data_IF_946755356752
#
_entry.id   IF_946755356752
#
_cell.length_a   1.000
_cell.length_b   1.000
_cell.length_c   1.000
_cell.angle_alpha   90.00
_cell.angle_beta   90.00
_cell.angle_gamma   90.00
#
_symmetry.space_group_name_H-M   'P 1'
#
loop_
_entity.id
_entity.type
_entity.pdbx_description
1 polymer ?
#
# COMPACT_ATOMS: atom_id res chain seq x y z
N UNK A 1 15.11 -3.83 1.56
CA UNK A 1 14.11 -5.18 1.44
C UNK A 1 12.48 -4.75 0.42
N UNK A 2 12.05 -5.43 -0.39
CA UNK A 2 10.73 -5.64 -0.97
C UNK A 2 9.66 -5.97 -0.54
N UNK A 3 8.55 -5.79 -1.30
CA UNK A 3 6.94 -5.85 -0.78
C UNK A 3 6.87 -6.88 -1.71
N UNK A 4 6.08 -7.64 -1.87
CA UNK A 4 5.44 -8.84 -2.65
C UNK A 4 4.34 -8.03 -3.03
N UNK A 5 3.33 -8.99 -3.82
CA UNK A 5 1.96 -8.24 -4.37
C UNK A 5 0.84 -8.17 -3.19
N UNK A 6 0.92 -9.44 -2.02
CA UNK A 6 -0.10 -9.09 -1.54
C UNK A 6 -0.19 -8.42 -0.33
N UNK A 7 1.89 -8.33 -0.10
CA UNK A 7 1.46 -6.92 1.12
C UNK A 7 1.61 -5.96 0.56
N UNK A 8 1.93 -5.59 -0.27
CA UNK A 8 1.53 -4.40 -1.33
C UNK A 8 0.37 -3.78 -1.67
N UNK A 9 -0.65 -4.75 -2.29
CA UNK A 9 -2.19 -4.92 -1.39
C UNK A 9 -2.55 -4.69 -0.19
N UNK A 10 -1.98 -4.97 0.78
CA UNK A 10 -2.62 -5.23 1.65
C UNK A 10 -2.71 -3.90 2.38
N UNK A 11 -1.27 -3.38 2.38
CA UNK A 11 -0.67 -1.95 2.75
C UNK A 11 -1.59 -0.61 2.05
N UNK A 12 -1.40 -0.79 0.74
CA UNK A 12 -2.08 0.14 0.08
C UNK A 12 -3.43 0.56 -0.07
N UNK A 13 -4.28 -0.85 0.45
CA UNK A 13 -5.57 -0.92 -0.46
C UNK A 13 -6.26 -1.22 -1.41
N UNK A 14 -5.27 -1.41 -2.69
CA UNK A 14 -5.41 -1.70 -3.90
C UNK A 14 -5.92 -3.60 -3.98
N UNK A 15 -6.44 -3.88 -4.85
CA UNK A 15 -6.51 -5.16 -5.04
C UNK A 15 -5.42 -5.82 -5.77
N UNK A 16 -4.78 -7.49 -5.68
CA UNK A 16 -4.24 -8.27 -6.40
C UNK A 16 -3.98 -7.52 -8.11
N UNK A 17 -5.53 -7.70 -8.63
CA UNK A 17 -5.98 -7.45 -9.39
C UNK A 17 -5.44 -5.99 -10.32
N UNK A 18 -5.99 -4.65 -9.33
CA UNK A 18 -5.84 -3.82 -10.03
C UNK A 18 -3.98 -3.57 -10.23
N UNK A 19 -3.42 -3.93 -9.00
CA UNK A 19 -2.03 -3.92 -9.02
C UNK A 19 -1.10 -4.75 -10.46
N UNK A 20 -1.84 -5.35 -10.67
CA UNK A 20 -1.75 -6.38 -12.16
C UNK A 20 -2.26 -5.41 -12.73
N UNK A 21 -3.26 -4.82 -12.91
CA UNK A 21 -3.78 -3.81 -14.07
C UNK A 21 -2.49 -2.62 -14.33
N UNK A 22 -2.57 -2.06 -12.82
CA UNK A 22 -1.64 -0.64 -12.91
C UNK A 22 -0.37 -1.18 -13.41
N UNK A 23 0.33 -1.86 -13.05
CA UNK A 23 1.83 -1.90 -13.68
C UNK A 23 1.72 -2.18 -14.91
N UNK A 24 0.44 -2.14 -15.74
CA UNK A 24 0.91 -3.03 -17.11
C UNK A 24 0.53 -1.43 -18.21
N UNK A 25 2.05 -1.44 -18.73
CA UNK A 25 1.53 -0.22 -20.07
C UNK A 25 0.86 -1.00 -21.28
N UNK A 26 0.03 -0.45 -21.57
CA UNK A 26 -0.65 -0.71 -22.48
C UNK A 26 -0.50 0.20 -24.07
N UNK A 27 -1.01 -0.66 -25.07
CA UNK A 27 -0.12 0.51 -26.91
C UNK A 27 -1.41 2.01 -26.94
N UNK A 28 -2.60 2.13 -25.78
CA UNK A 28 -2.70 3.56 -25.46
C UNK A 28 -3.10 4.02 -24.26
N UNK A 29 -2.49 3.51 -23.15
CA UNK A 29 -2.28 3.95 -21.78
C UNK A 29 -0.79 4.12 -21.22
N UNK A 30 -0.42 4.43 -20.03
CA UNK A 30 0.61 4.65 -19.17
C UNK A 30 0.36 3.79 -18.07
N UNK A 31 1.63 2.80 -17.67
CA UNK A 31 0.93 2.36 -16.58
C UNK A 31 0.50 3.73 -15.56
N UNK A 32 0.12 3.32 -14.53
CA UNK A 32 -0.32 4.12 -13.02
C UNK A 32 1.01 4.24 -12.46
N UNK A 33 1.27 2.95 -12.31
CA UNK A 33 3.19 2.71 -11.14
C UNK A 33 3.72 1.19 -11.50
N UNK A 34 4.70 1.60 -12.48
CA UNK A 34 5.59 0.55 -12.60
C UNK A 34 6.51 0.41 -11.03
N UNK A 35 6.65 -1.00 -10.52
CA UNK A 35 7.34 -1.19 -9.25
C UNK A 35 8.87 -0.63 -9.59
N UNK A 36 9.63 -0.20 -8.86
CA UNK A 36 10.82 0.24 -8.57
C UNK A 36 11.92 -0.77 -8.73
N UNK A 37 11.47 -2.29 -7.81
CA UNK A 37 12.20 -3.21 -7.28
C UNK A 37 12.38 -4.29 -8.60
N UNK A 38 11.45 -4.63 -8.99
CA UNK A 38 11.42 -5.81 -9.95
C UNK A 38 9.98 -5.21 -10.86
N UNK A 39 9.81 -5.65 -11.73
CA UNK A 39 8.51 -5.30 -12.60
C UNK A 39 8.28 -6.80 -13.10
N UNK A 40 8.98 -7.59 -13.49
CA UNK A 40 8.68 -9.00 -14.13
C UNK A 40 8.90 -9.73 -12.92
N UNK A 41 8.57 -11.37 -13.34
CA UNK A 41 8.00 -12.12 -12.14
C UNK A 41 9.56 -12.69 -11.24
N UNK A 42 9.53 -12.33 -9.98
CA UNK A 42 8.93 -12.36 -9.10
C UNK A 42 8.61 -10.80 -9.17
N UNK A 43 6.99 -9.83 -8.78
CA UNK A 43 7.12 -8.93 -8.92
C UNK A 43 7.12 -8.09 -7.84
N UNK A 44 8.31 -7.16 -7.18
CA UNK A 44 8.38 -6.54 -6.10
C UNK A 44 8.10 -5.04 -5.84
N UNK A 45 7.69 -4.87 -4.95
CA UNK A 45 7.73 -3.03 -4.83
C UNK A 45 8.62 -2.82 -3.65
N UNK A 46 8.65 -1.13 -3.84
CA UNK A 46 9.54 -0.31 -3.18
C UNK A 46 8.39 -0.10 -2.13
N UNK A 47 8.73 0.43 -0.51
CA UNK A 47 8.22 1.22 0.20
C UNK A 47 7.68 2.35 -0.40
N UNK A 48 8.62 2.98 -1.51
CA UNK A 48 7.85 4.38 -2.10
C UNK A 48 6.30 3.47 -3.12
N UNK A 49 6.84 2.94 -4.18
CA UNK A 49 5.94 2.05 -4.18
C UNK A 49 4.43 2.15 -4.22
N UNK A 50 4.23 1.52 -2.20
CA UNK A 50 3.25 1.00 -1.46
C UNK A 50 2.45 2.28 -1.60
N UNK A 51 3.62 3.42 -1.17
CA UNK A 51 2.99 5.33 -0.80
C UNK A 51 1.87 5.68 -1.78
N UNK A 52 2.80 5.54 -3.05
CA UNK A 52 1.91 5.97 -4.53
C UNK A 52 0.86 4.90 -4.66
N UNK A 53 0.95 3.66 -4.68
CA UNK A 53 -0.45 2.88 -4.93
C UNK A 53 -1.72 3.38 -3.84
N UNK A 54 -1.04 3.78 -2.56
CA UNK A 54 -2.10 4.21 -1.59
C UNK A 54 -2.73 5.33 -1.82
N UNK A 55 -1.83 6.35 -1.87
CA UNK A 55 -2.34 7.49 -2.57
C UNK A 55 -3.23 6.95 -4.16
N UNK A 56 -3.25 6.32 -5.18
CA UNK A 56 -3.96 6.49 -5.94
C UNK A 56 -5.25 5.76 -5.69
N UNK A 57 -5.07 4.51 -4.30
CA UNK A 57 -6.52 4.16 -3.88
C UNK A 57 -7.12 5.33 -3.51
N UNK A 58 -6.61 6.25 -2.67
CA UNK A 58 -7.33 7.05 -1.98
C UNK A 58 -7.81 7.82 -3.05
N UNK A 59 -7.08 8.41 -3.96
CA UNK A 59 -7.62 9.29 -4.94
C UNK A 59 -8.82 8.61 -5.85
N UNK A 60 -9.05 7.05 -5.98
CA UNK A 60 -9.81 6.51 -6.31
C UNK A 60 -11.22 6.69 -5.53
N UNK A 61 -11.33 6.86 -4.35
CA UNK A 61 -12.54 7.43 -3.82
C UNK A 61 -13.01 8.48 -4.74
N UNK A 62 -12.59 9.11 -5.12
CA UNK A 62 -13.30 10.44 -5.16
C UNK A 62 -13.09 10.89 -6.90
N UNK A 63 -12.34 9.87 -7.39
CA UNK A 63 -11.86 10.27 -9.09
C UNK A 63 -12.04 8.92 -9.82
N UNK A 64 -12.22 8.81 -11.17
CA UNK A 64 -11.85 8.03 -12.16
C UNK A 64 -10.83 7.57 -12.73
N UNK A 65 -10.20 6.30 -12.75
CA UNK A 65 -9.02 5.89 -12.69
C UNK A 65 -8.55 6.33 -13.91
N UNK A 66 -9.18 6.72 -14.66
CA UNK A 66 -8.94 7.32 -16.56
C UNK A 66 -8.85 9.35 -16.04
N UNK A 67 -9.27 9.95 -15.05
CA UNK A 67 -8.91 11.08 -14.69
C UNK A 67 -7.80 11.08 -13.67
N UNK A 68 -7.40 9.82 -13.31
CA UNK A 68 -6.01 9.77 -12.67
C UNK A 68 -4.77 9.53 -13.39
N UNK A 69 -5.39 8.92 -14.19
CA UNK A 69 -4.20 8.50 -15.62
C UNK A 69 -3.78 9.84 -16.26
N UNK A 70 -4.76 10.66 -16.75
CA UNK A 70 -4.66 11.78 -17.14
C UNK A 70 -4.12 12.79 -16.40
N UNK A 71 -4.20 12.96 -15.09
CA UNK A 71 -3.50 13.79 -14.09
C UNK A 71 -1.79 13.55 -13.96
N UNK A 72 -1.52 11.72 -13.58
CA UNK A 72 -0.45 11.52 -14.90
C UNK A 72 0.52 11.57 -15.14
N UNK A 73 -0.12 11.78 -16.23
CA UNK A 73 0.26 12.28 -17.86
C UNK A 73 0.28 13.68 -18.03
N UNK A 74 -0.56 14.67 -17.58
CA UNK A 74 0.11 15.92 -17.30
C UNK A 74 1.38 15.92 -16.30
N UNK A 75 1.45 15.22 -14.94
CA UNK A 75 2.28 15.21 -14.05
C UNK A 75 3.62 15.05 -14.90
N UNK A 76 3.78 14.07 -15.25
CA UNK A 76 5.08 13.28 -16.09
C UNK A 76 5.76 14.07 -17.49
N UNK A 77 3.93 14.52 -18.40
CA UNK A 77 4.24 15.21 -19.37
C UNK A 77 4.87 16.60 -19.42
N UNK A 78 3.65 17.42 -18.88
CA UNK A 78 3.26 19.16 -19.19
C UNK A 78 3.78 19.51 -18.08
N UNK A 79 4.36 18.96 -16.83
CA UNK A 79 4.95 19.63 -16.24
C UNK A 79 6.19 19.42 -15.46
N UNK A 80 6.66 18.10 -16.27
CA UNK A 80 8.00 17.29 -16.41
C UNK A 80 8.62 16.61 -14.72
N UNK A 81 7.47 17.13 -14.25
CA UNK A 81 7.77 15.97 -12.92
C UNK A 81 8.48 14.87 -12.98
N UNK A 82 9.11 14.13 -12.48
CA UNK A 82 10.06 13.38 -13.05
C UNK A 82 10.14 12.30 -11.47
N UNK A 83 10.29 13.17 -10.39
CA UNK A 83 10.27 12.02 -9.44
C UNK A 83 9.35 11.12 -8.96
N UNK A 84 9.61 9.85 -8.41
CA UNK A 84 8.89 8.93 -7.79
C UNK A 84 8.01 9.19 -7.41
N UNK A 85 6.44 8.60 -7.80
CA UNK A 85 4.91 9.51 -7.77
C UNK A 85 4.70 9.39 -5.73
N UNK A 86 5.60 8.89 -4.73
CA UNK A 86 5.54 9.01 -3.69
C UNK A 86 6.23 10.61 -2.70
N UNK A 87 6.95 11.17 -3.81
CA UNK A 87 7.46 12.55 -3.34
C UNK A 87 6.01 13.38 -4.04
N UNK A 88 5.17 13.11 -4.54
CA UNK A 88 4.45 14.58 -4.67
C UNK A 88 2.99 13.93 -3.73
N UNK A 89 2.15 15.24 -3.05
CA UNK A 89 1.31 15.45 -2.43
C UNK A 89 -0.20 15.33 -3.66
N UNK A 90 -0.32 14.29 -4.25
CA UNK A 90 -2.10 14.73 -4.83
C UNK A 90 -3.09 14.35 -3.83
N UNK A 91 -4.37 15.34 -4.28
CA UNK A 91 -5.45 15.42 -4.06
C UNK A 91 -6.82 15.51 -5.06
N UNK A 92 -8.00 14.98 -4.30
CA UNK A 92 -8.96 14.73 -5.64
C UNK A 92 -10.28 15.17 -4.20
N UNK A 93 -11.04 16.11 -5.30
CA UNK A 93 -12.31 16.81 -4.79
C UNK A 93 -13.56 16.37 -5.86
N UNK A 94 -13.13 15.26 -6.25
CA UNK A 94 -14.61 14.97 -6.72
C UNK A 94 -14.66 15.02 -8.46
N UNK A 95 -14.32 16.83 -8.68
CA UNK A 95 -14.28 17.28 -9.63
C UNK A 95 -13.26 17.34 -10.36
N UNK A 96 -11.58 16.92 -10.14
CA UNK A 96 -10.73 17.26 -10.54
C UNK A 96 -9.48 16.19 -9.83
N UNK A 97 -8.30 16.46 -9.87
CA UNK A 97 -7.10 16.27 -9.01
C UNK A 97 -6.09 17.09 -9.26
N UNK A 98 -5.63 17.33 -8.32
CA UNK A 98 -4.38 18.61 -7.89
C UNK A 98 -2.75 18.25 -7.26
N UNK A 99 -2.00 18.45 -8.19
CA UNK A 99 -0.90 18.52 -7.22
C UNK A 99 -0.52 19.46 -6.11
N UNK A 100 -0.68 19.33 -5.08
CA UNK A 100 -0.39 20.66 -3.74
C UNK A 100 1.03 20.69 -3.26
N UNK A 101 1.08 21.96 -3.46
CA UNK A 101 2.28 22.21 -3.18
C UNK A 101 2.07 23.12 -1.24
N UNK A 102 2.77 23.71 -0.78
CA UNK A 102 2.76 24.39 0.86
C UNK A 102 1.96 25.37 0.65
N UNK A 103 1.57 26.31 -0.55
CA UNK A 103 1.64 27.19 -0.86
C UNK A 103 0.59 27.26 -1.66
N UNK A 104 0.81 26.44 -2.41
CA UNK A 104 -0.46 26.33 -3.84
C UNK A 104 -0.76 24.85 -4.62
N UNK A 105 -2.29 25.31 -4.95
CA UNK A 105 -2.09 23.42 -5.61
C UNK A 105 -2.55 23.90 -7.35
N UNK A 106 -2.11 22.85 -8.75
CA UNK A 106 -2.26 22.96 -9.47
C UNK A 106 -3.21 21.79 -9.93
N UNK A 107 -3.92 21.96 -10.93
CA UNK A 107 -5.11 21.44 -11.25
C UNK A 107 -4.35 20.63 -12.72
N UNK A 108 -4.32 19.31 -12.38
CA UNK A 108 -3.86 18.42 -13.54
C UNK A 108 -4.26 17.94 -13.98
N UNK A 109 -5.82 17.97 -13.78
CA UNK A 109 -6.91 17.70 -15.34
C UNK A 109 -7.59 18.45 -15.90
N UNK A 110 -7.55 19.83 -15.43
CA UNK A 110 -8.16 21.06 -16.24
C UNK A 110 -6.90 21.92 -16.99
N UNK A 111 -5.90 21.69 -16.14
CA UNK A 111 -4.78 22.32 -16.67
C UNK A 111 -4.99 24.00 -16.42
N UNK A 112 -5.76 24.54 -14.55
CA UNK A 112 -5.78 25.75 -14.51
C UNK A 112 -4.67 25.83 -13.37
N UNK A 113 -3.97 26.96 -13.17
CA UNK A 113 -3.31 27.54 -12.19
C UNK A 113 -3.89 27.96 -10.85
N UNK A 114 -3.32 27.62 -10.00
CA UNK A 114 -4.26 28.67 -8.67
C UNK A 114 -5.52 28.00 -8.27
N UNK A 115 -5.65 27.13 -7.02
CA UNK A 115 -6.77 26.87 -6.21
C UNK A 115 -6.16 26.68 -4.67
N UNK A 116 -6.58 27.65 -4.06
CA UNK A 116 -6.17 27.22 -2.40
C UNK A 116 -7.02 26.27 -1.72
N UNK A 117 -6.29 25.20 -1.93
CA UNK A 117 -6.35 24.30 -1.30
C UNK A 117 -6.07 23.58 0.01
N UNK A 118 -7.07 23.51 1.25
CA UNK A 118 -6.39 23.31 2.91
C UNK A 118 -5.98 21.89 2.79
N UNK A 119 -4.90 22.00 2.92
CA UNK A 119 -4.44 20.13 3.28
C UNK A 119 -4.93 18.96 3.97
N UNK A 120 -5.38 18.06 3.04
CA UNK A 120 -5.39 16.89 3.73
C UNK A 120 -4.75 15.90 2.63
N UNK A 121 -3.30 15.80 2.99
CA UNK A 121 -2.89 14.57 2.59
C UNK A 121 -2.25 13.67 4.16
N UNK A 122 -3.95 12.70 4.10
CA UNK A 122 -3.88 11.75 4.98
C UNK A 122 -3.79 10.29 4.79
N UNK A 123 -2.75 10.10 3.49
CA UNK A 123 -2.71 8.97 2.74
C UNK A 123 -1.76 7.79 4.13
N UNK A 124 -0.74 7.94 4.61
CA UNK A 124 -0.57 7.51 5.98
C UNK A 124 -1.59 6.66 7.19
N UNK A 125 -2.64 7.36 7.27
CA UNK A 125 -3.23 7.22 8.03
C UNK A 125 -4.47 6.36 7.37
N UNK A 126 -4.99 5.54 8.59
CA UNK A 126 -5.99 4.67 8.53
C UNK A 126 -7.07 5.55 7.64
N UNK A 127 -7.86 4.74 6.56
CA UNK A 127 -9.28 5.11 5.97
C UNK A 127 -9.85 3.31 5.33
N UNK A 128 -11.22 4.11 4.78
CA UNK A 128 -12.30 2.77 4.02
C UNK A 128 -12.33 2.83 2.94
N UNK A 129 -11.95 1.65 1.90
CA UNK A 129 -12.24 1.50 1.00
C UNK A 129 -12.90 -0.15 0.64
N UNK A 130 -14.29 0.43 -0.02
CA UNK A 130 -14.86 -0.45 -0.71
C UNK A 130 -15.38 -1.52 0.42
N UNK A 131 -15.98 -1.10 1.88
CA UNK A 131 -16.19 -1.42 2.88
C UNK A 131 -14.94 -2.41 3.75
N UNK A 132 -13.64 -2.23 3.28
CA UNK A 132 -12.89 -2.95 3.85
C UNK A 132 -11.76 -1.05 4.40
N UNK A 133 -11.49 -2.15 6.06
CA UNK A 133 -10.44 -1.14 6.52
C UNK A 133 -9.07 -1.00 6.16
N UNK A 134 -8.55 -0.24 5.48
CA UNK A 134 -6.93 -0.01 5.64
C UNK A 134 -6.38 0.48 6.81
N UNK A 135 -5.29 -0.39 7.64
CA UNK A 135 -4.82 -0.03 8.42
C UNK A 135 -3.73 1.49 8.66
N UNK A 136 -3.53 2.19 9.19
CA UNK A 136 -2.35 2.59 9.07
C UNK A 136 -1.36 2.29 8.61
N UNK A 137 -0.37 2.76 7.45
CA UNK A 137 0.76 2.54 7.16
C UNK A 137 1.77 2.37 7.57
N UNK A 138 2.05 3.38 9.08
CA UNK A 138 3.47 3.39 9.66
C UNK A 138 3.07 2.72 10.95
N UNK A 139 1.71 2.50 11.21
CA UNK A 139 1.50 1.41 12.01
C UNK A 139 0.42 0.74 12.28
N UNK A 140 0.07 -0.13 11.57
CA UNK A 140 -0.70 -1.14 11.10
C UNK A 140 -1.71 -1.87 12.07
N UNK A 141 -0.99 -1.67 13.49
CA UNK A 141 -1.23 -2.65 14.89
C UNK A 141 -0.84 -1.67 15.96
N UNK A 142 -1.16 -1.69 16.72
CA UNK A 142 -0.89 -1.26 18.48
C UNK A 142 1.10 -1.47 18.67
N UNK A 143 1.17 -2.49 18.19
CA UNK A 143 2.77 -3.34 18.16
C UNK A 143 3.38 -3.82 17.11
N UNK A 144 2.88 -3.12 15.89
CA UNK A 144 3.03 -3.54 14.57
C UNK A 144 3.67 -2.23 13.65
N UNK A 145 4.73 -2.09 13.95
CA UNK A 145 5.35 -0.87 12.90
C UNK A 145 5.86 -0.77 11.63
N UNK A 146 5.79 0.18 10.56
CA UNK A 146 6.57 0.44 9.34
C UNK A 146 7.64 1.33 9.28
N UNK A 147 8.92 1.15 8.86
CA UNK A 147 9.70 2.05 9.02
C UNK A 147 10.47 1.55 8.26
N UNK A 148 10.44 2.85 6.82
CA UNK A 148 11.67 2.28 5.44
C UNK A 148 13.17 1.70 5.80
N UNK A 149 13.54 2.59 7.09
CA UNK A 149 14.70 2.57 7.84
C UNK A 149 15.24 0.98 8.25
N UNK A 150 14.24 0.31 8.34
CA UNK A 150 13.95 -0.96 9.66
C UNK A 150 13.97 -1.99 8.22
N UNK A 151 14.36 -2.77 8.15
CA UNK A 151 13.96 -4.18 6.96
C UNK A 151 13.51 -3.60 5.86
N UNK A 152 13.82 -2.81 5.27
CA UNK A 152 12.94 -2.04 4.23
C UNK A 152 11.88 -1.38 3.78
N UNK A 153 11.01 -1.08 5.81
CA UNK A 153 9.83 -1.32 5.83
C UNK A 153 8.92 -2.32 5.86
N UNK A 154 9.61 -3.55 5.61
CA UNK A 154 8.97 -4.77 5.95
C UNK A 154 7.84 -4.45 7.56
N UNK A 155 6.80 -5.03 8.05
CA UNK A 155 5.77 -4.74 8.73
C UNK A 155 6.72 -5.51 9.74
N UNK A 156 7.25 -4.71 11.35
CA UNK A 156 7.85 -5.45 12.15
C UNK A 156 7.39 -5.44 14.07
N UNK A 157 7.29 -5.87 14.42
CA UNK A 157 7.29 -5.56 15.87
C UNK A 157 7.86 -4.54 16.50
N UNK A 158 7.10 -3.87 17.01
CA UNK A 158 7.42 -2.30 17.53
C UNK A 158 8.66 -2.61 18.50
N UNK A 159 9.72 -1.48 18.54
CA UNK A 159 11.28 -1.59 19.00
C UNK A 159 11.84 -2.97 18.66
N UNK A 160 11.37 -3.52 17.75
CA UNK A 160 12.64 -4.80 17.36
C UNK A 160 12.75 -4.75 15.42
N UNK A 161 13.61 -5.82 15.43
CA UNK A 161 13.54 -6.31 13.86
C UNK A 161 13.05 -7.21 13.57
N UNK A 162 11.69 -7.82 14.62
CA UNK A 162 11.65 -8.94 14.29
C UNK A 162 10.05 -9.04 12.93
N UNK A 163 10.23 -9.51 11.93
CA UNK A 163 9.19 -9.45 11.19
C UNK A 163 7.71 -10.36 11.98
N UNK A 164 7.00 -9.26 11.44
CA UNK A 164 5.42 -9.82 11.79
C UNK A 164 4.65 -11.20 11.65
N UNK A 165 5.47 -11.19 10.26
CA UNK A 165 4.76 -12.92 9.50
C UNK A 165 5.67 -14.26 9.85
N UNK A 166 6.93 -13.81 10.70
CA UNK A 166 7.69 -14.92 11.61
C UNK A 166 6.91 -14.75 12.64
N UNK A 167 6.36 -14.48 13.57
CA UNK A 167 5.84 -14.54 14.38
C UNK A 167 4.43 -15.07 14.43
N UNK A 168 3.60 -15.00 13.38
CA UNK A 168 2.71 -15.59 13.39
C UNK A 168 3.02 -16.70 12.85
N UNK A 169 3.94 -17.21 12.21
CA UNK A 169 3.70 -18.39 11.77
C UNK A 169 4.53 -19.40 13.41
N UNK A 170 4.74 -18.79 13.65
CA UNK A 170 5.04 -19.58 15.05
C UNK A 170 3.51 -19.97 15.99
N UNK A 171 2.77 -18.73 15.99
CA UNK A 171 1.24 -18.66 16.09
C UNK A 171 0.24 -19.56 15.69
N UNK A 172 0.63 -20.23 14.11
CA UNK A 172 -0.16 -20.78 13.20
C UNK A 172 0.85 -22.34 13.33
N UNK A 173 1.80 -23.04 14.16
CA UNK A 173 2.60 -24.06 14.23
C UNK A 173 2.32 -23.99 15.78
N UNK A 174 1.23 -23.87 16.69
CA UNK A 174 0.63 -23.89 17.71
C UNK A 174 1.51 -23.70 19.08
N UNK A 175 2.58 -22.55 18.75
CA UNK A 175 3.09 -21.85 19.93
C UNK A 175 2.23 -20.82 20.57
N UNK A 176 2.18 -21.11 21.62
CA UNK A 176 1.31 -20.19 22.53
C UNK A 176 1.76 -18.49 22.88
N UNK A 177 1.24 -17.60 22.68
CA UNK A 177 1.62 -16.34 22.46
C UNK A 177 2.64 -16.12 23.94
N UNK A 178 2.58 -16.54 24.76
CA UNK A 178 3.19 -16.05 26.39
C UNK A 178 4.86 -17.01 26.01
N UNK A 179 5.28 -18.17 24.66
CA UNK A 179 6.07 -19.05 24.70
C UNK A 179 6.49 -18.12 23.49
N UNK A 180 6.36 -17.33 22.94
CA UNK A 180 6.76 -16.30 21.85
C UNK A 180 8.02 -15.48 22.15
N UNK A 181 8.43 -15.61 23.53
CA UNK A 181 9.59 -14.92 24.35
C UNK A 181 10.62 -15.76 24.23
N UNK A 182 10.47 -17.22 24.01
CA UNK A 182 11.40 -18.53 24.17
C UNK A 182 12.08 -17.97 23.08
N UNK A 183 11.76 -17.68 21.89
CA UNK A 183 12.08 -17.41 20.31
C UNK A 183 13.04 -16.05 20.50
N UNK A 184 11.88 -15.46 20.45
CA UNK A 184 11.99 -13.55 20.48
C UNK A 184 11.76 -12.82 21.85
N UNK A 185 13.36 -12.41 22.63
CA UNK A 185 12.75 -12.01 24.18
C UNK A 185 12.28 -10.75 24.25
N UNK A 186 12.17 -10.07 23.11
CA UNK A 186 11.63 -8.42 23.31
C UNK A 186 10.58 -8.51 22.55
N UNK A 187 9.24 -9.93 22.48
CA UNK A 187 8.28 -9.61 21.79
C UNK A 187 7.74 -9.96 22.91
N UNK A 188 6.04 -9.19 23.28
CA UNK A 188 5.48 -9.47 23.91
C UNK A 188 4.13 -10.73 23.61
N UNK A 189 3.12 -11.26 24.48
CA UNK A 189 2.50 -12.29 24.17
C UNK A 189 1.77 -11.39 23.47
N UNK A 190 0.93 -10.42 23.82
CA UNK A 190 0.42 -9.16 23.38
C UNK A 190 0.78 -8.30 21.91
N UNK A 191 2.08 -8.28 21.67
CA UNK A 191 2.62 -8.21 20.19
C UNK A 191 2.53 -9.05 19.20
N UNK A 192 2.46 -10.58 20.25
CA UNK A 192 2.48 -11.66 18.86
C UNK A 192 1.13 -11.64 18.41
N UNK A 193 -0.03 -11.36 19.48
CA UNK A 193 -1.25 -11.79 18.78
C UNK A 193 -1.82 -10.31 17.70
N UNK A 194 -1.61 -9.24 18.39
CA UNK A 194 -1.31 -8.36 17.26
C UNK A 194 -0.61 -8.80 15.78
N UNK A 195 0.38 -9.55 15.78
CA UNK A 195 1.08 -9.62 14.70
C UNK A 195 0.27 -10.87 13.96
N UNK A 196 -0.03 -11.84 14.26
CA UNK A 196 -0.97 -12.65 13.95
C UNK A 196 -2.44 -12.29 13.40
N UNK A 197 -3.29 -11.11 14.21
CA UNK A 197 -4.06 -10.34 13.45
C UNK A 197 -3.72 -9.74 12.37
N UNK A 198 -2.98 -9.25 12.50
CA UNK A 198 -2.16 -8.75 11.02
C UNK A 198 -1.77 -9.28 9.85
N UNK A 199 -1.62 -10.45 10.23
CA UNK A 199 -1.34 -11.68 9.46
C UNK A 199 -2.79 -12.33 8.94
N UNK A 200 -3.41 -12.13 9.85
CA UNK A 200 -4.86 -12.86 9.21
C UNK A 200 -5.42 -11.34 8.29
N UNK A 201 -5.52 -10.37 8.32
CA UNK A 201 -5.83 -8.92 7.43
C UNK A 201 -4.82 -9.27 6.26
N UNK A 202 -3.58 -9.26 6.31
CA UNK A 202 -3.18 -9.29 4.89
C UNK A 202 -3.42 -10.66 3.75
N UNK A 203 -3.07 -11.96 4.70
CA UNK A 203 -3.85 -12.77 4.16
C UNK A 203 -5.44 -12.98 3.46
N UNK A 204 -6.57 -12.21 4.08
CA UNK A 204 -7.96 -12.06 3.66
C UNK A 204 -7.75 -11.05 2.21
N UNK A 205 -6.01 -10.81 1.11
CA UNK A 205 -6.06 -10.47 0.07
C UNK A 205 -5.70 -11.33 -0.88
N UNK A 206 -5.55 -12.62 -0.53
CA UNK A 206 -5.43 -13.73 -1.51
C UNK A 206 -7.10 -13.98 -1.78
N UNK A 207 -6.78 -14.43 -2.93
CA UNK A 207 -8.04 -14.98 -3.83
C UNK A 207 -8.06 -16.12 -2.66
N UNK A 208 -9.54 -16.66 -2.69
CA UNK A 208 -10.45 -17.18 -2.41
C UNK A 208 -9.81 -18.73 -2.83
N UNK A 209 -9.21 -19.61 -1.86
CA UNK A 209 -8.73 -20.86 -2.71
C UNK A 209 -9.91 -21.71 -3.35
N UNK A 210 -10.18 -22.18 -4.24
CA UNK A 210 -10.53 -22.82 -5.32
C UNK A 210 -10.72 -23.77 -4.56
N UNK A 211 -12.20 -24.34 -4.34
CA UNK A 211 -12.52 -25.92 -3.59
C UNK A 211 -11.36 -26.92 -4.77
N UNK A 212 -10.83 -27.20 -4.34
CA UNK A 212 -10.13 -28.83 -5.03
C UNK A 212 -11.71 -29.14 -5.29
N UNK A 213 -12.18 -29.37 -6.33
CA UNK A 213 -12.81 -30.73 -7.08
C UNK A 213 -12.24 -31.89 -6.57
N UNK A 214 -12.52 -32.92 -5.61
CA UNK A 214 -11.82 -34.02 -5.70
C UNK A 214 -12.35 -34.59 -7.19
N UNK A 215 -11.40 -34.60 -7.62
CA UNK A 215 -11.36 -36.08 -8.47
C UNK A 215 -11.68 -37.52 -8.21
N UNK A 216 -13.54 -37.32 -7.98
CA UNK A 216 -13.78 -38.80 -7.99
C UNK A 216 -13.32 -40.09 -8.95
N UNK A 217 -12.93 -40.68 -9.08
CA UNK A 217 -12.48 -41.33 -10.21
C UNK A 217 -14.28 -42.36 -10.04
#
# INVERSE_FOLDING_TARGET
>A
MTYDPKLAAALSGATLRQLAHWRKVGVSRGAVLIPEISSTRPVLYSFRDVVALRTCVKLRNDASLQKIRRALDTLRGDLKERDHLSSYTLVADGSSIYLAEPDQAVDLVRKKANVVIHEMVDVLQPFYRDGRHIPSLLQPRAHVTVDPAIRGGVPVIKGTRVPYDEVAALLRDEVSPERISDYYPNVTATAALDAADFADYVDSYDPPKEPREAAAG
#
